data_IF_564132865595
#
_entry.id   IF_564132865595
#
_cell.length_a   1.000
_cell.length_b   1.000
_cell.length_c   1.000
_cell.angle_alpha   90.00
_cell.angle_beta   90.00
_cell.angle_gamma   90.00
#
_symmetry.space_group_name_H-M   'P 1'
#
loop_
_entity.id
_entity.type
_entity.pdbx_description
1 polymer ?
#
# COMPACT_ATOMS: atom_id res chain seq x y z
N UNK A 1 16.65 24.84 -8.90
CA UNK A 1 16.52 24.94 -10.90
C UNK A 1 16.21 25.26 -11.17
N UNK A 2 15.69 25.15 -12.57
CA UNK A 2 15.32 26.32 -13.63
C UNK A 2 13.65 25.55 -13.89
N UNK A 3 12.92 26.75 -13.80
CA UNK A 3 11.38 26.23 -14.85
C UNK A 3 11.01 27.15 -16.05
N UNK A 4 10.79 26.66 -17.12
CA UNK A 4 10.81 27.80 -18.50
C UNK A 4 9.71 28.40 -17.77
N UNK A 5 9.21 29.03 -19.01
CA UNK A 5 7.90 29.95 -18.82
C UNK A 5 6.68 28.67 -19.21
N UNK A 6 6.71 27.62 -19.74
CA UNK A 6 5.88 26.84 -20.40
C UNK A 6 5.51 25.74 -19.08
N UNK A 7 6.96 25.72 -18.25
CA UNK A 7 6.66 25.00 -16.71
C UNK A 7 7.25 23.44 -17.25
N UNK A 8 8.07 23.41 -17.72
CA UNK A 8 9.03 22.44 -17.66
C UNK A 8 10.42 22.81 -16.62
N UNK A 9 11.11 21.99 -16.55
CA UNK A 9 12.50 21.90 -15.74
C UNK A 9 13.54 21.73 -16.77
N UNK A 10 13.76 22.38 -16.94
CA UNK A 10 14.94 22.97 -17.86
C UNK A 10 16.28 22.91 -17.34
N UNK A 11 16.50 22.83 -15.99
CA UNK A 11 17.86 22.89 -15.82
C UNK A 11 17.30 22.84 -14.05
N UNK A 12 18.70 21.53 -13.18
CA UNK A 12 18.61 21.43 -12.39
C UNK A 12 20.08 20.39 -11.34
N UNK A 13 20.29 20.78 -10.52
CA UNK A 13 21.56 20.04 -10.00
C UNK A 13 21.28 19.99 -7.97
N UNK A 14 21.75 18.81 -7.72
CA UNK A 14 22.09 19.07 -6.42
C UNK A 14 23.26 19.98 -5.98
N UNK A 15 23.00 20.62 -4.48
CA UNK A 15 23.78 21.66 -4.57
C UNK A 15 24.24 21.24 -2.83
N UNK A 16 25.68 21.48 -3.48
CA UNK A 16 26.53 21.45 -1.77
C UNK A 16 25.90 22.33 -0.60
N UNK A 17 26.60 22.72 0.72
CA UNK A 17 26.37 23.68 1.43
C UNK A 17 26.82 25.06 1.30
N UNK A 18 25.90 25.78 1.47
CA UNK A 18 26.73 27.25 0.93
C UNK A 18 27.34 27.37 -0.72
N UNK A 19 26.12 26.56 -1.68
CA UNK A 19 26.79 26.88 -2.78
C UNK A 19 25.90 27.52 -3.42
N UNK A 20 25.87 28.29 -4.33
CA UNK A 20 25.38 29.71 -4.83
C UNK A 20 24.66 28.90 -6.14
N UNK A 21 23.50 29.01 -6.62
CA UNK A 21 22.71 29.02 -7.76
C UNK A 21 21.80 29.90 -8.16
N UNK A 22 22.09 29.67 -9.73
CA UNK A 22 21.02 31.09 -10.44
C UNK A 22 19.81 30.51 -10.74
N UNK A 23 18.90 30.65 -9.93
CA UNK A 23 17.85 29.87 -10.09
C UNK A 23 16.59 29.59 -8.68
N UNK A 24 15.61 28.44 -9.06
CA UNK A 24 15.40 28.53 -7.03
C UNK A 24 16.26 27.59 -6.70
N UNK A 25 15.72 27.41 -5.40
CA UNK A 25 16.42 26.60 -4.23
C UNK A 25 15.55 25.89 -3.73
N UNK A 26 15.37 24.88 -4.08
CA UNK A 26 14.36 23.41 -3.05
C UNK A 26 14.96 22.72 -1.77
N UNK A 27 14.50 22.60 -1.27
CA UNK A 27 14.90 22.02 0.29
C UNK A 27 14.09 20.81 0.23
N UNK A 28 14.75 19.57 0.51
CA UNK A 28 14.26 17.71 0.48
C UNK A 28 14.62 17.46 2.38
N UNK A 29 13.51 17.41 2.59
CA UNK A 29 13.70 17.12 4.76
C UNK A 29 13.09 15.58 4.56
N UNK A 30 13.66 14.49 5.06
CA UNK A 30 13.01 13.17 5.25
C UNK A 30 12.26 14.08 6.35
N UNK A 31 10.31 13.31 6.74
CA UNK A 31 9.76 13.81 7.53
C UNK A 31 9.44 12.15 8.16
N UNK A 32 9.43 12.58 9.52
CA UNK A 32 8.88 10.94 10.22
C UNK A 32 7.22 11.38 9.92
N UNK A 33 6.63 10.21 9.98
CA UNK A 33 4.99 9.98 10.29
C UNK A 33 4.58 10.73 11.36
N UNK A 34 3.74 11.40 11.45
CA UNK A 34 3.20 12.16 12.66
C UNK A 34 2.54 10.96 13.38
N UNK A 35 2.25 11.07 15.13
CA UNK A 35 1.05 10.51 15.35
C UNK A 35 -0.42 10.39 14.98
N UNK A 36 -1.27 9.56 14.45
CA UNK A 36 -2.83 10.00 14.35
C UNK A 36 -3.68 8.47 15.12
N UNK A 37 -4.88 9.73 15.26
CA UNK A 37 -5.98 9.03 16.13
C UNK A 37 -6.03 7.76 15.40
N UNK A 38 -6.13 7.55 14.14
CA UNK A 38 -6.78 6.13 13.10
C UNK A 38 -5.73 5.15 13.63
N UNK A 39 -4.55 5.23 13.78
CA UNK A 39 -3.41 3.99 14.88
C UNK A 39 -3.35 4.45 16.15
N UNK A 40 -4.07 4.43 16.76
CA UNK A 40 -4.63 4.66 18.12
C UNK A 40 -3.58 5.83 19.37
N UNK A 41 -3.34 7.22 18.52
CA UNK A 41 -2.22 8.09 18.71
C UNK A 41 -0.56 7.50 18.24
N UNK A 42 -1.03 6.72 17.73
CA UNK A 42 0.42 6.27 17.24
C UNK A 42 1.21 6.34 15.98
N UNK A 43 2.00 6.78 15.17
CA UNK A 43 2.97 6.13 14.45
C UNK A 43 2.89 5.28 13.23
N UNK A 44 2.32 5.60 12.02
CA UNK A 44 2.30 4.24 11.23
C UNK A 44 3.67 3.80 11.09
N UNK A 45 3.55 2.16 10.76
CA UNK A 45 5.07 1.47 10.39
C UNK A 45 5.73 2.07 9.17
N UNK A 46 6.91 1.74 9.38
CA UNK A 46 7.94 2.15 8.19
C UNK A 46 7.92 0.74 7.44
N UNK A 47 7.13 0.96 6.13
CA UNK A 47 6.53 -0.69 5.75
C UNK A 47 7.59 -0.62 4.39
N UNK A 48 8.24 -0.34 4.27
CA UNK A 48 9.17 -0.46 3.06
C UNK A 48 10.69 -0.53 3.93
N UNK A 49 10.73 -0.69 5.29
CA UNK A 49 11.83 -0.81 6.14
C UNK A 49 11.80 -2.08 7.03
N UNK A 50 12.70 -2.83 6.13
CA UNK A 50 12.41 -4.71 6.30
C UNK A 50 12.83 -4.52 8.49
N UNK A 51 13.67 -4.21 8.60
CA UNK A 51 13.99 -4.10 10.07
C UNK A 51 12.49 -3.49 11.23
N UNK A 52 12.09 -2.74 10.64
CA UNK A 52 11.12 -2.15 11.06
C UNK A 52 9.53 -3.30 10.99
N UNK A 53 9.39 -3.96 10.12
CA UNK A 53 8.53 -4.69 9.98
C UNK A 53 8.69 -5.97 11.02
N UNK A 54 10.23 -6.31 11.02
CA UNK A 54 10.68 -7.74 11.87
C UNK A 54 10.39 -7.01 12.99
N UNK A 55 10.40 -6.06 13.45
CA UNK A 55 10.06 -5.41 14.75
C UNK A 55 8.76 -5.58 15.34
N UNK A 56 8.13 -5.26 14.36
CA UNK A 56 6.55 -5.45 14.28
C UNK A 56 6.04 -6.89 14.64
N UNK A 57 6.67 -7.67 13.77
CA UNK A 57 6.35 -9.42 13.89
C UNK A 57 6.74 -10.08 14.79
N UNK A 58 8.20 -9.39 15.81
CA UNK A 58 8.56 -9.76 17.11
C UNK A 58 7.37 -9.18 18.31
N UNK A 59 6.87 -8.48 17.85
CA UNK A 59 6.21 -7.62 19.12
C UNK A 59 4.82 -7.99 19.17
N UNK A 60 3.52 -8.36 17.59
CA UNK A 60 2.85 -8.88 17.57
C UNK A 60 2.42 -10.41 16.93
N UNK A 61 3.31 -10.52 16.18
CA UNK A 61 3.25 -11.95 15.46
C UNK A 61 3.34 -13.25 16.31
N UNK A 62 4.89 -12.95 17.03
CA UNK A 62 5.15 -13.93 17.98
C UNK A 62 4.41 -13.87 19.71
N UNK A 63 3.58 -12.97 19.71
CA UNK A 63 3.02 -13.09 20.84
C UNK A 63 1.80 -13.60 20.14
N UNK A 64 1.17 -13.49 19.23
CA UNK A 64 -0.14 -14.43 18.80
C UNK A 64 0.57 -15.71 19.22
N UNK A 65 1.63 -16.51 18.55
CA UNK A 65 2.31 -17.55 18.19
C UNK A 65 2.53 -18.46 19.42
N UNK A 66 3.00 -17.31 20.98
CA UNK A 66 3.05 -17.82 22.10
C UNK A 66 1.98 -18.17 22.77
N UNK A 67 0.81 -17.65 22.41
CA UNK A 67 0.05 -17.83 23.24
C UNK A 67 -1.22 -18.76 22.77
N UNK A 68 -1.56 -18.81 21.52
CA UNK A 68 -2.29 -19.73 20.37
C UNK A 68 -1.59 -19.95 19.23
N UNK A 69 -0.15 -20.48 19.07
CA UNK A 69 0.40 -20.89 18.14
C UNK A 69 -0.10 -22.42 17.63
N UNK A 70 -0.70 -23.31 18.58
CA UNK A 70 -1.15 -24.21 18.77
C UNK A 70 -2.66 -24.30 17.77
N UNK A 71 -3.06 -23.15 18.03
CA UNK A 71 -4.39 -23.59 17.31
C UNK A 71 -3.84 -23.23 15.69
N UNK A 72 -3.32 -22.65 15.17
CA UNK A 72 -2.51 -22.32 13.43
C UNK A 72 -2.85 -23.20 12.94
N UNK A 73 -3.25 -23.36 11.77
CA UNK A 73 -3.86 -24.30 10.84
C UNK A 73 -5.57 -24.84 11.57
N UNK A 74 -5.62 -24.54 12.28
CA UNK A 74 -7.03 -25.15 12.87
C UNK A 74 -8.15 -24.22 13.22
N UNK A 75 -8.67 -23.84 14.36
CA UNK A 75 -9.13 -22.74 14.46
C UNK A 75 -8.89 -21.57 14.38
N UNK A 76 -7.46 -20.99 14.04
CA UNK A 76 -6.81 -19.53 13.34
C UNK A 76 -6.33 -20.06 12.32
N UNK A 77 -7.30 -19.96 11.02
CA UNK A 77 -6.58 -20.82 9.70
C UNK A 77 -5.78 -19.54 9.18
N UNK A 78 -5.66 -17.65 9.49
CA UNK A 78 -4.97 -16.75 8.97
C UNK A 78 -4.93 -16.01 9.68
N UNK A 79 -3.83 -14.75 9.25
CA UNK A 79 -3.62 -13.60 9.87
C UNK A 79 -3.61 -12.79 8.88
N UNK A 80 -4.65 -12.06 8.89
CA UNK A 80 -5.48 -11.12 7.82
C UNK A 80 -4.44 -9.22 8.39
N UNK A 81 -4.19 -8.95 6.79
CA UNK A 81 -3.71 -7.65 6.72
C UNK A 81 -4.63 -6.74 6.31
N UNK A 82 -5.15 -5.37 6.63
CA UNK A 82 -6.09 -4.38 6.38
C UNK A 82 -5.72 -2.95 5.67
N UNK A 83 -5.67 -3.15 4.45
CA UNK A 83 -4.92 -2.08 3.66
C UNK A 83 -3.53 -1.77 4.00
N UNK A 84 -2.67 -2.46 4.19
CA UNK A 84 -1.05 -2.11 4.27
C UNK A 84 -0.45 -1.01 3.24
N UNK A 85 0.04 0.00 3.08
CA UNK A 85 0.04 1.20 2.15
C UNK A 85 1.87 1.96 2.44
N UNK A 86 2.10 2.71 2.20
CA UNK A 86 3.36 3.08 1.99
C UNK A 86 2.99 5.26 1.93
N UNK A 87 3.33 5.38 2.62
CA UNK A 87 2.89 7.03 2.73
C UNK A 87 2.20 7.57 1.15
N UNK A 88 1.33 8.23 1.20
CA UNK A 88 0.76 8.62 0.26
C UNK A 88 1.66 9.99 -0.32
N UNK A 89 1.66 9.98 -1.63
CA UNK A 89 2.56 10.58 -2.68
C UNK A 89 1.56 12.29 -2.55
N UNK A 90 2.09 12.63 -2.84
CA UNK A 90 1.60 14.49 -2.97
C UNK A 90 2.21 15.07 -3.70
N UNK A 91 1.47 15.42 -4.72
CA UNK A 91 1.87 15.90 -6.22
C UNK A 91 1.72 17.89 -6.03
N UNK A 92 2.24 18.20 -6.70
CA UNK A 92 2.16 19.96 -6.62
C UNK A 92 0.60 19.89 -7.97
N UNK A 93 0.29 21.18 -7.47
CA UNK A 93 -0.85 21.60 -8.15
C UNK A 93 -0.73 22.07 -9.92
N UNK A 94 0.67 22.30 -10.01
CA UNK A 94 0.65 22.81 -11.44
C UNK A 94 2.81 23.28 -10.71
N UNK A 95 3.32 23.54 -12.07
CA UNK A 95 4.90 23.38 -12.47
C UNK A 95 5.15 24.72 -11.52
N UNK A 96 4.44 26.00 -11.05
CA UNK A 96 4.56 27.23 -10.52
C UNK A 96 4.45 26.91 -8.80
N UNK A 97 3.61 25.80 -9.08
CA UNK A 97 3.31 25.62 -6.86
C UNK A 97 4.11 25.84 -6.12
N UNK A 98 4.20 26.30 -5.19
CA UNK A 98 5.59 26.69 -4.26
C UNK A 98 4.94 25.89 -3.36
N UNK A 99 3.93 25.14 -2.70
CA UNK A 99 3.52 24.32 -1.85
C UNK A 99 4.55 22.94 -1.57
N UNK A 100 4.68 22.15 -0.73
CA UNK A 100 5.68 21.47 -0.51
C UNK A 100 5.05 19.80 -1.42
N UNK A 101 5.38 19.47 -2.42
CA UNK A 101 5.43 18.26 -2.80
C UNK A 101 6.01 17.01 -1.28
N UNK A 102 5.20 15.84 -1.99
CA UNK A 102 5.61 14.61 -0.67
C UNK A 102 6.08 13.01 -1.56
N UNK A 103 6.96 12.62 -1.07
CA UNK A 103 7.24 11.65 -2.11
C UNK A 103 7.71 10.35 -0.84
N UNK A 104 7.45 8.94 -0.98
CA UNK A 104 7.52 8.28 0.02
C UNK A 104 9.08 7.68 -0.17
N UNK A 105 9.74 7.55 1.10
CA UNK A 105 11.05 7.26 1.58
C UNK A 105 11.44 6.50 2.58
N UNK A 106 12.20 5.58 2.37
CA UNK A 106 12.72 5.04 3.89
C UNK A 106 14.35 5.17 3.68
N UNK A 107 14.97 4.99 5.29
CA UNK A 107 16.42 5.55 5.99
C UNK A 107 17.08 4.95 4.71
N UNK A 108 17.43 3.64 3.81
CA UNK A 108 18.25 3.09 3.34
C UNK A 108 17.87 3.28 1.57
N UNK A 109 16.92 3.99 1.57
CA UNK A 109 16.29 3.55 -0.06
C UNK A 109 17.08 4.57 -1.20
N UNK A 110 18.19 5.57 -0.83
CA UNK A 110 19.40 5.92 -1.70
C UNK A 110 20.26 4.75 -2.00
N UNK A 111 20.90 4.54 -0.89
CA UNK A 111 21.75 3.33 -0.83
C UNK A 111 21.26 1.65 -2.02
N UNK A 112 20.02 1.39 -1.52
CA UNK A 112 19.62 0.52 -2.32
C UNK A 112 19.61 1.08 -3.87
N UNK A 113 18.48 1.93 -3.86
CA UNK A 113 18.65 2.44 -5.00
C UNK A 113 19.36 2.46 -6.31
N UNK A 114 20.61 3.12 -5.42
CA UNK A 114 21.73 3.14 -6.48
C UNK A 114 22.50 2.13 -6.83
N UNK A 115 22.73 1.20 -5.91
CA UNK A 115 23.04 -0.30 -6.17
C UNK A 115 21.91 -1.32 -7.29
N UNK A 116 21.34 -0.66 -7.17
CA UNK A 116 19.86 -1.14 -8.36
C UNK A 116 20.46 -0.51 -9.66
N UNK A 117 20.52 0.69 -9.90
CA UNK A 117 20.41 2.01 -10.88
C UNK A 117 21.66 2.32 -11.20
N UNK A 118 22.55 2.21 -10.43
CA UNK A 118 24.34 2.95 -10.30
C UNK A 118 24.07 4.23 -9.95
N UNK A 119 22.85 5.10 -9.84
CA UNK A 119 22.61 6.51 -9.35
C UNK A 119 21.82 6.86 -8.23
N UNK A 120 22.22 7.59 -7.19
CA UNK A 120 21.24 8.64 -6.40
C UNK A 120 20.52 9.22 -7.15
N UNK A 121 19.41 8.28 -6.54
CA UNK A 121 17.89 9.01 -6.10
C UNK A 121 17.81 10.79 -6.43
N UNK A 122 18.36 10.72 -4.92
CA UNK A 122 18.48 12.12 -4.35
C UNK A 122 19.04 13.41 -5.37
N UNK A 123 20.10 12.86 -6.30
CA UNK A 123 20.37 13.99 -7.87
C UNK A 123 19.13 14.17 -8.85
N UNK A 124 17.98 13.10 -8.61
CA UNK A 124 17.15 13.05 -9.74
C UNK A 124 15.39 13.82 -8.87
N UNK A 125 15.77 13.98 -7.42
CA UNK A 125 14.71 14.76 -6.63
C UNK A 125 14.00 15.56 -7.57
N UNK A 126 14.47 16.41 -8.66
CA UNK A 126 13.26 16.94 -9.24
C UNK A 126 12.93 16.73 -10.24
N UNK A 127 13.20 15.35 -11.13
CA UNK A 127 12.30 14.41 -11.91
C UNK A 127 11.06 14.04 -11.41
N UNK A 128 11.59 13.30 -10.52
CA UNK A 128 9.74 13.18 -9.59
C UNK A 128 8.72 13.93 -9.38
N UNK A 129 8.95 15.21 -9.70
CA UNK A 129 7.87 16.40 -9.18
C UNK A 129 7.44 16.96 -10.32
N UNK A 130 8.02 17.73 -11.14
CA UNK A 130 8.60 18.62 -12.48
C UNK A 130 8.67 17.17 -13.84
N UNK A 131 8.04 17.69 -15.13
CA UNK A 131 8.39 17.43 -16.09
C UNK A 131 9.55 18.25 -16.78
N UNK A 132 10.44 17.30 -17.73
CA UNK A 132 11.01 17.71 -18.42
C UNK A 132 10.46 17.19 -19.83
N UNK A 133 10.83 18.63 -20.97
CA UNK A 133 10.77 18.29 -22.21
C UNK A 133 10.57 16.60 -22.79
N UNK A 134 9.63 16.03 -23.42
CA UNK A 134 10.03 15.06 -24.43
C UNK A 134 9.99 13.80 -23.66
N UNK A 135 9.07 14.41 -22.44
CA UNK A 135 9.20 13.00 -21.35
C UNK A 135 10.40 12.41 -20.52
N UNK A 136 11.50 13.35 -20.80
CA UNK A 136 12.77 13.30 -20.23
C UNK A 136 12.80 12.74 -18.68
N UNK A 137 11.30 12.76 -17.98
CA UNK A 137 11.48 12.16 -16.48
C UNK A 137 10.55 10.85 -16.35
N UNK A 138 10.80 10.46 -17.60
CA UNK A 138 10.10 9.23 -17.67
C UNK A 138 10.76 7.54 -16.79
N UNK A 139 11.86 7.93 -17.16
CA UNK A 139 12.86 6.28 -17.00
C UNK A 139 12.80 6.80 -15.27
N UNK A 140 13.80 7.93 -14.79
CA UNK A 140 13.51 7.98 -13.70
C UNK A 140 12.24 7.80 -12.53
N UNK A 141 11.30 8.02 -13.17
CA UNK A 141 9.85 7.98 -12.42
C UNK A 141 9.45 6.41 -12.52
N UNK A 142 9.93 5.96 -14.04
CA UNK A 142 9.35 4.76 -13.53
C UNK A 142 10.41 3.83 -12.75
N UNK A 143 11.46 4.35 -12.37
CA UNK A 143 12.63 3.27 -11.58
C UNK A 143 12.20 3.70 -10.47
N UNK A 144 11.89 4.69 -9.56
CA UNK A 144 11.63 5.28 -8.69
C UNK A 144 10.47 4.59 -8.20
N UNK A 145 9.19 4.35 -8.74
CA UNK A 145 8.25 3.81 -8.38
C UNK A 145 8.47 1.95 -8.49
N UNK A 146 8.86 1.76 -9.32
CA UNK A 146 9.43 -0.03 -9.31
C UNK A 146 10.26 -0.04 -8.21
N UNK A 147 11.26 0.54 -7.82
CA UNK A 147 12.05 0.30 -6.47
C UNK A 147 11.58 0.49 -5.39
N UNK A 148 10.39 1.60 -4.98
CA UNK A 148 9.76 1.94 -4.21
C UNK A 148 8.44 0.75 -4.19
N UNK A 149 8.14 -0.10 -4.84
CA UNK A 149 7.49 -0.98 -5.29
C UNK A 149 7.80 -2.32 -4.42
N UNK A 150 9.01 -2.65 -5.01
CA UNK A 150 10.18 -3.54 -4.39
C UNK A 150 10.31 -3.67 -3.02
N UNK A 151 10.73 -2.78 -2.52
CA UNK A 151 11.12 -2.54 -1.38
C UNK A 151 9.86 -2.67 0.07
N UNK A 152 8.80 -2.13 -0.64
CA UNK A 152 7.61 -2.58 -0.04
C UNK A 152 7.35 -3.96 0.16
N UNK A 153 7.07 -4.28 -1.15
CA UNK A 153 6.89 -5.86 -1.11
C UNK A 153 8.05 -7.03 -0.13
N UNK A 154 9.05 -6.57 -0.61
CA UNK A 154 10.32 -7.35 0.47
C UNK A 154 10.29 -6.97 1.60
N UNK A 155 9.94 -5.81 2.10
CA UNK A 155 10.42 -5.65 3.62
C UNK A 155 8.64 -5.62 4.38
N UNK A 156 7.37 -5.86 3.83
CA UNK A 156 6.06 -6.32 4.40
C UNK A 156 5.61 -7.23 3.68
N UNK A 157 5.46 -7.61 3.02
CA UNK A 157 4.74 -8.26 2.62
C UNK A 157 5.37 -10.02 2.47
N UNK A 158 6.87 -10.18 1.44
CA UNK A 158 7.69 -11.18 1.93
C UNK A 158 7.30 -11.53 3.41
N UNK A 159 7.81 -10.37 3.86
CA UNK A 159 8.19 -10.80 5.25
C UNK A 159 7.46 -11.68 6.12
N UNK A 160 6.05 -10.83 6.42
CA UNK A 160 5.07 -11.08 6.84
C UNK A 160 4.96 -12.81 6.17
N UNK A 161 4.74 -12.68 5.00
CA UNK A 161 4.05 -14.13 4.07
C UNK A 161 4.83 -15.05 4.59
N UNK A 162 6.66 -15.12 4.75
CA UNK A 162 7.27 -16.04 5.10
C UNK A 162 6.95 -16.18 6.72
N UNK A 163 6.80 -15.51 7.48
CA UNK A 163 6.70 -15.62 8.96
C UNK A 163 5.74 -16.41 9.25
N UNK A 164 4.40 -16.47 8.05
CA UNK A 164 3.42 -17.19 8.23
C UNK A 164 3.81 -18.24 7.57
N UNK A 165 4.36 -18.33 6.76
CA UNK A 165 4.50 -20.21 6.45
C UNK A 165 5.03 -21.02 6.98
N UNK A 166 6.51 -20.39 7.98
CA UNK A 166 7.10 -21.19 8.73
C UNK A 166 6.26 -21.59 9.83
N UNK A 167 5.09 -20.53 10.12
CA UNK A 167 4.52 -20.99 11.70
C UNK A 167 2.86 -22.00 11.12
N UNK A 168 3.01 -22.00 10.13
CA UNK A 168 1.77 -23.01 9.50
C UNK A 168 0.49 -22.41 9.73
N UNK A 169 0.68 -20.68 9.37
CA UNK A 169 -0.86 -20.16 9.45
C UNK A 169 -0.97 -19.19 8.09
N UNK A 170 -1.99 -18.92 7.62
CA UNK A 170 -1.84 -18.45 5.83
C UNK A 170 -2.40 -16.50 6.20
N UNK A 171 -1.13 -16.00 5.18
CA UNK A 171 -1.29 -14.95 5.55
C UNK A 171 -2.36 -14.22 4.40
N UNK A 172 -3.31 -13.60 4.85
CA UNK A 172 -4.38 -13.31 4.17
C UNK A 172 -4.43 -11.87 4.49
N UNK A 173 -5.70 -11.02 3.07
CA UNK A 173 -6.24 -9.26 3.56
C UNK A 173 -6.40 -8.88 2.28
N UNK A 174 -6.13 -7.74 1.82
CA UNK A 174 -6.24 -7.18 0.94
C UNK A 174 -5.34 -5.58 0.93
N UNK A 175 -4.97 -4.90 -0.20
CA UNK A 175 -4.26 -4.12 -0.27
C UNK A 175 -4.90 -2.55 -0.18
N UNK A 176 -4.03 -1.59 0.26
CA UNK A 176 -4.76 -0.28 0.13
C UNK A 176 -5.19 0.10 -1.57
N UNK A 177 -6.19 0.65 -1.83
CA UNK A 177 -6.45 1.32 -2.82
C UNK A 177 -6.41 0.33 -4.38
N UNK A 178 -6.64 -0.51 -4.33
CA UNK A 178 -6.27 -1.58 -5.19
C UNK A 178 -7.32 -1.37 -6.64
N UNK A 179 -8.00 -0.51 -6.79
CA UNK A 179 -9.05 -0.54 -7.92
C UNK A 179 -8.21 -0.07 -9.23
N UNK A 180 -7.68 1.12 -8.91
CA UNK A 180 -7.08 1.75 -10.04
C UNK A 180 -5.49 1.59 -10.11
N UNK A 181 -5.05 1.34 -11.14
CA UNK A 181 -3.77 1.83 -11.43
C UNK A 181 -2.84 3.15 -11.04
N UNK A 182 -3.98 4.02 -10.80
CA UNK A 182 -3.46 5.71 -10.43
C UNK A 182 -3.31 5.64 -8.66
N UNK A 183 -4.34 4.66 -8.14
CA UNK A 183 -4.36 4.90 -6.84
C UNK A 183 -3.29 3.73 -6.57
N UNK A 184 -3.10 3.01 -6.78
CA UNK A 184 -2.20 1.86 -6.31
C UNK A 184 -0.52 2.39 -6.28
N UNK A 185 -0.53 3.20 -7.30
CA UNK A 185 0.45 4.29 -7.98
C UNK A 185 1.10 5.14 -6.43
N UNK A 186 -0.25 5.91 -6.14
CA UNK A 186 -0.62 6.68 -4.94
C UNK A 186 -0.05 5.96 -3.54
N UNK A 187 -0.80 4.75 -3.41
CA UNK A 187 -0.53 3.29 -2.09
C UNK A 187 0.82 3.05 -1.98
N UNK A 188 0.80 1.96 -2.94
CA UNK A 188 1.48 0.84 -2.88
C UNK A 188 2.40 0.82 -3.76
N UNK A 189 2.07 1.45 -4.91
CA UNK A 189 2.58 1.30 -6.00
C UNK A 189 2.22 -0.22 -7.18
N UNK A 190 2.02 -1.01 -6.78
CA UNK A 190 1.74 -1.96 -7.79
C UNK A 190 0.58 -3.76 -6.91
N UNK A 191 -0.21 -3.66 -7.04
CA UNK A 191 -1.15 -4.71 -6.32
C UNK A 191 -0.60 -6.13 -6.67
N UNK A 192 0.03 -6.47 -7.73
CA UNK A 192 -0.05 -7.80 -8.56
C UNK A 192 1.20 -8.46 -8.19
N UNK A 193 2.00 -7.10 -7.93
CA UNK A 193 3.44 -8.01 -7.25
C UNK A 193 3.41 -8.02 -5.46
N UNK A 194 2.31 -7.34 -5.13
CA UNK A 194 2.63 -7.73 -3.46
C UNK A 194 1.55 -9.43 -3.01
N UNK A 195 0.40 -9.40 -4.42
CA UNK A 195 0.36 -10.94 -3.95
C UNK A 195 0.93 -11.87 -4.04
N UNK A 196 2.47 -11.89 -4.61
CA UNK A 196 3.35 -12.90 -4.28
C UNK A 196 3.50 -13.36 -2.80
N UNK A 197 3.40 -12.86 -1.58
CA UNK A 197 3.58 -13.15 -0.77
C UNK A 197 1.71 -13.62 0.29
N UNK A 198 1.15 -13.48 -0.36
CA UNK A 198 -0.51 -13.51 0.15
C UNK A 198 -0.30 -15.18 -0.33
N UNK A 199 -0.45 -16.27 1.10
CA UNK A 199 -0.98 -17.62 1.23
C UNK A 199 -2.57 -17.49 0.34
N UNK A 200 -3.58 -16.29 0.14
CA UNK A 200 -4.77 -16.35 -0.03
C UNK A 200 -4.68 -14.92 -0.14
N UNK A 201 -4.70 -14.72 -1.56
CA UNK A 201 -5.27 -13.21 -2.14
C UNK A 201 -5.75 -13.09 -1.85
N UNK A 202 -6.22 -11.61 -1.80
CA UNK A 202 -7.49 -10.78 -1.13
C UNK A 202 -8.19 -9.72 -1.86
N UNK A 203 -9.35 -9.03 -1.67
CA UNK A 203 -9.73 -7.84 -2.19
C UNK A 203 -10.34 -7.28 -1.31
N UNK A 204 -10.85 -5.25 -1.16
CA UNK A 204 -12.09 -5.26 -0.28
C UNK A 204 -12.85 -4.22 -1.71
N UNK A 205 -13.65 -4.96 -1.48
CA UNK A 205 -15.14 -4.39 -2.16
C UNK A 205 -16.44 -3.73 -1.71
N UNK A 206 -16.62 -2.62 -1.38
CA UNK A 206 -17.13 -1.59 -0.58
C UNK A 206 -18.70 -1.29 -1.48
N UNK A 207 -19.29 -0.35 0.01
CA UNK A 207 -20.66 -0.33 -1.13
C UNK A 207 -21.45 -0.61 -2.40
N UNK A 208 -21.65 -2.16 -2.04
CA UNK A 208 -22.74 -2.81 -3.02
C UNK A 208 -21.78 -2.50 -4.43
N UNK A 209 -20.90 -2.06 -4.92
CA UNK A 209 -20.37 -1.84 -6.50
C UNK A 209 -19.88 -3.48 -6.92
N UNK A 210 -19.84 -3.32 -8.25
CA UNK A 210 -19.29 -4.56 -9.01
C UNK A 210 -18.32 -3.92 -9.77
N UNK A 211 -17.08 -3.99 -9.31
CA UNK A 211 -15.92 -4.03 -9.91
C UNK A 211 -15.15 -5.02 -10.29
N UNK A 212 -15.13 -5.21 -11.40
CA UNK A 212 -14.92 -6.64 -12.22
C UNK A 212 -13.08 -6.80 -12.50
N UNK A 213 -12.65 -5.40 -12.81
CA UNK A 213 -11.16 -4.91 -12.36
C UNK A 213 -10.38 -5.77 -11.36
N UNK A 214 -10.70 -5.04 -10.14
CA UNK A 214 -9.58 -5.55 -8.62
C UNK A 214 -9.76 -7.18 -8.54
N UNK A 215 -11.29 -7.87 -8.91
CA UNK A 215 -11.49 -9.40 -8.72
C UNK A 215 -10.93 -9.92 -9.23
N UNK A 216 -10.80 -9.82 -10.79
CA UNK A 216 -9.69 -9.99 -12.17
C UNK A 216 -8.21 -10.00 -11.95
N UNK A 217 -7.87 -9.05 -11.28
CA UNK A 217 -6.65 -8.68 -10.33
C UNK A 217 -6.03 -10.29 -9.68
N UNK A 218 -7.19 -9.98 -8.62
CA UNK A 218 -6.79 -10.93 -7.55
C UNK A 218 -6.91 -11.92 -8.04
N UNK A 219 -8.01 -12.47 -9.00
CA UNK A 219 -8.16 -14.07 -9.79
C UNK A 219 -6.86 -14.62 -10.25
N UNK A 220 -6.56 -13.63 -11.19
CA UNK A 220 -5.02 -13.31 -12.02
C UNK A 220 -4.13 -14.02 -11.14
N UNK A 221 -4.09 -13.04 -9.59
CA UNK A 221 -2.70 -13.41 -8.79
C UNK A 221 -2.65 -15.06 -8.48
N UNK A 222 -4.13 -14.99 -8.07
CA UNK A 222 -4.23 -16.81 -7.43
C UNK A 222 -3.37 -17.73 -8.46
N UNK A 223 -4.46 -17.40 -9.73
CA UNK A 223 -3.56 -18.38 -10.84
C UNK A 223 -2.13 -18.28 -11.10
N UNK A 224 -1.62 -17.24 -11.02
CA UNK A 224 -0.32 -17.16 -11.32
C UNK A 224 0.78 -17.57 -10.26
N UNK A 225 0.29 -17.31 -8.96
CA UNK A 225 0.89 -18.29 -7.76
C UNK A 225 0.80 -19.79 -7.73
N UNK A 226 -0.24 -20.11 -8.26
CA UNK A 226 -1.02 -21.56 -7.67
C UNK A 226 -1.28 -21.54 -6.59
N UNK A 227 -2.10 -20.09 -6.00
CA UNK A 227 -3.11 -20.03 -4.66
C UNK A 227 -4.36 -20.92 -4.67
N UNK A 228 -4.53 -21.97 -3.33
CA UNK A 228 -5.77 -22.51 -3.59
C UNK A 228 -7.18 -21.49 -3.11
N UNK A 229 -7.06 -20.34 -2.60
CA UNK A 229 -7.88 -19.65 -2.72
C UNK A 229 -7.83 -18.19 -2.99
N UNK A 230 -8.96 -17.35 -2.85
CA UNK A 230 -9.46 -16.33 -3.25
C UNK A 230 -10.24 -15.11 -2.24
N UNK A 231 -10.26 -14.71 -1.21
CA UNK A 231 -10.64 -14.05 -0.62
C UNK A 231 -11.57 -12.77 -0.88
N UNK A 232 -12.00 -12.29 -0.32
CA UNK A 232 -13.14 -10.74 -0.54
C UNK A 232 -13.54 -10.41 0.72
N UNK A 233 -13.21 -9.20 1.43
CA UNK A 233 -13.75 -8.81 2.52
C UNK A 233 -14.98 -7.99 1.66
N UNK A 234 -16.21 -7.70 2.10
CA UNK A 234 -17.17 -7.57 1.48
C UNK A 234 -18.63 -7.23 2.32
N UNK A 235 -19.22 -6.28 1.66
CA UNK A 235 -20.63 -5.69 2.38
C UNK A 235 -20.17 -4.68 3.15
N UNK A 236 -18.83 -4.31 3.65
CA UNK A 236 -18.57 -2.75 4.02
C UNK A 236 -19.37 -1.84 3.22
N UNK A 237 -19.51 -0.70 4.30
CA UNK A 237 -19.67 0.77 3.74
C UNK A 237 -21.58 0.69 2.72
N UNK A 238 -22.32 -0.35 3.02
CA UNK A 238 -23.53 -0.40 2.16
C UNK A 238 -24.64 0.61 3.25
N UNK A 239 -25.04 0.40 4.21
CA UNK A 239 -26.03 1.18 4.62
C UNK A 239 -26.77 0.35 5.43
N UNK A 240 -27.64 0.67 6.33
CA UNK A 240 -29.15 -0.15 7.43
C UNK A 240 -29.77 -0.59 6.69
N UNK A 241 -30.19 -0.36 5.32
CA UNK A 241 -30.54 -0.73 4.29
C UNK A 241 -30.42 -2.25 3.40
N UNK A 242 -29.29 -2.51 3.43
CA UNK A 242 -29.03 -3.53 2.85
C UNK A 242 -29.18 -4.83 2.97
N UNK A 243 -30.36 -5.70 2.24
CA UNK A 243 -31.12 -6.67 2.83
C UNK A 243 -30.43 -8.06 2.09
N UNK A 244 -31.04 -9.16 2.95
CA UNK A 244 -30.14 -10.34 2.47
C UNK A 244 -30.26 -10.45 0.84
N UNK A 245 -31.24 -9.64 -0.18
CA UNK A 245 -31.19 -9.87 -1.50
C UNK A 245 -30.10 -9.12 -1.65
N UNK A 246 -29.40 -7.78 -1.22
CA UNK A 246 -28.30 -7.28 -1.84
C UNK A 246 -26.83 -8.03 -1.18
N UNK A 247 -27.11 -9.16 -0.18
CA UNK A 247 -25.57 -9.80 0.50
C UNK A 247 -25.78 -10.73 -0.48
N UNK A 248 -27.06 -11.11 -0.63
CA UNK A 248 -26.74 -12.59 -1.84
C UNK A 248 -26.21 -12.17 -3.45
N UNK A 249 -26.73 -11.24 -4.12
CA UNK A 249 -26.55 -10.42 -5.00
C UNK A 249 -24.75 -10.29 -4.81
N UNK A 250 -24.03 -9.76 -4.52
CA UNK A 250 -22.67 -9.51 -4.11
C UNK A 250 -22.08 -10.43 -3.76
N UNK A 251 -22.65 -11.48 -2.89
CA UNK A 251 -21.76 -12.71 -2.49
C UNK A 251 -21.67 -13.65 -4.18
N UNK A 252 -23.08 -13.79 -4.84
CA UNK A 252 -22.77 -14.99 -6.04
C UNK A 252 -22.30 -14.02 -7.02
N UNK A 253 -21.99 -12.80 -7.46
CA UNK A 253 -20.96 -12.42 -8.58
C UNK A 253 -19.65 -12.71 -8.41
N UNK A 254 -19.04 -12.83 -7.14
CA UNK A 254 -17.83 -12.61 -6.49
C UNK A 254 -17.62 -14.24 -6.77
N UNK A 255 -18.39 -14.81 -6.60
CA UNK A 255 -17.99 -16.23 -6.27
C UNK A 255 -18.63 -16.89 -7.37
N UNK A 256 -18.93 -16.66 -8.47
CA UNK A 256 -18.40 -16.66 -10.00
C UNK A 256 -17.29 -16.25 -10.31
N UNK A 257 -17.05 -15.03 -10.01
CA UNK A 257 -15.61 -14.96 -10.24
C UNK A 257 -14.42 -15.34 -9.50
N UNK A 258 -14.65 -16.58 -8.78
CA UNK A 258 -14.04 -17.65 -7.96
C UNK A 258 -13.06 -16.83 -6.33
N UNK A 259 -13.83 -16.07 -5.71
CA UNK A 259 -14.09 -16.29 -4.32
C UNK A 259 -14.39 -17.26 -3.52
N UNK A 260 -13.28 -17.35 -2.78
CA UNK A 260 -13.61 -18.82 -2.16
C UNK A 260 -14.09 -18.91 -0.30
N UNK A 261 -13.14 -17.89 -0.16
CA UNK A 261 -13.05 -17.07 1.29
C UNK A 261 -13.70 -15.60 1.52
N UNK A 262 -14.63 -15.70 2.30
CA UNK A 262 -15.96 -14.25 2.69
C UNK A 262 -15.62 -14.04 3.79
N UNK A 263 -14.60 -12.66 3.85
CA UNK A 263 -15.02 -11.86 5.30
C UNK A 263 -15.96 -10.57 5.51
N UNK A 264 -17.11 -11.13 5.84
CA UNK A 264 -18.09 -9.73 6.03
C UNK A 264 -17.53 -8.85 6.53
N UNK A 265 -17.41 -7.67 6.23
CA UNK A 265 -16.70 -6.17 7.14
C UNK A 265 -17.39 -6.56 8.40
N UNK A 266 -16.93 -6.03 9.31
CA UNK A 266 -17.48 -5.89 10.86
C UNK A 266 -18.68 -5.57 11.06
N UNK A 267 -19.64 -5.86 11.51
CA UNK A 267 -20.99 -5.26 12.26
C UNK A 267 -20.73 -4.93 13.30
N UNK A 268 -22.21 -4.12 13.82
CA UNK A 268 -21.57 -3.49 15.03
C UNK A 268 -22.61 -4.68 16.32
N UNK A 269 -22.13 -4.89 17.50
CA UNK A 269 -22.41 -5.78 18.18
C UNK A 269 -23.80 -5.16 18.99
N UNK A 270 -23.52 -3.70 19.71
CA UNK A 270 -24.44 -3.16 20.05
C UNK A 270 -24.57 -1.61 19.25
N UNK A 271 -25.52 -1.06 19.17
CA UNK A 271 -25.86 0.37 18.54
C UNK A 271 -25.38 1.67 19.78
N UNK A 272 -25.18 1.26 20.69
CA UNK A 272 -24.73 2.21 22.08
C UNK A 272 -23.59 2.50 21.96
N UNK A 273 -23.11 4.12 22.20
CA UNK A 273 -22.23 4.63 22.48
C UNK A 273 -21.13 4.30 22.05
N UNK A 274 -19.65 3.70 22.14
CA UNK A 274 -18.49 3.08 22.21
C UNK A 274 -18.19 2.01 21.30
N UNK A 275 -19.11 0.73 21.79
CA UNK A 275 -19.76 -0.16 20.87
C UNK A 275 -19.98 0.08 19.84
N UNK A 276 -20.54 1.12 19.23
CA UNK A 276 -20.86 1.44 17.67
C UNK A 276 -18.92 1.77 17.42
N UNK A 277 -18.72 1.25 16.60
CA UNK A 277 -17.60 1.84 15.78
C UNK A 277 -17.34 1.63 14.43
N UNK A 278 -17.08 2.78 13.83
CA UNK A 278 -16.99 2.76 12.24
C UNK A 278 -18.65 3.08 11.35
N UNK A 279 -18.71 2.90 9.96
CA UNK A 279 -19.80 3.46 9.17
C UNK A 279 -20.61 2.11 9.39
N UNK A 280 -21.84 2.23 9.02
CA UNK A 280 -22.61 0.80 9.12
C UNK A 280 -21.89 0.06 7.91
N UNK A 281 -21.18 -0.92 9.07
CA UNK A 281 -21.82 -2.85 7.91
C UNK A 281 -23.22 -2.74 8.12
N UNK A 282 -23.17 -3.40 7.07
CA UNK A 282 -24.22 -4.23 6.54
C UNK A 282 -24.84 -5.19 7.67
#
# INVERSE_FOLDING_TARGET
MKIDSDGFLADYRRLADNEEYDGEIWYAYILIAGNSGWYNGQNYIDTMNKKAVEKFISITHEAYYKNVGEDFDKSIPAIFTDEPQVPLLRYKKDSFDKNPAQIPFTDDFDETYKAEYGESILDKVPELIWEKRDNGCAETRYRYHNHRTERFVEAFVDTIGDWCGKHNIAFTGHMMEEHTLESQVHSLGEAMRCYRGFHIPGMDLLCDSIEFSTAKQVQSAVHQYGREGMLSELYGVTGWDFDFRGHKRQGDWQAALGVTVRVPHLYWASMKGQAKRDSPAS
#
